data_IF_401499795119
#
_entry.id   IF_401499795119
#
_cell.length_a   1.000
_cell.length_b   1.000
_cell.length_c   1.000
_cell.angle_alpha   90.00
_cell.angle_beta   90.00
_cell.angle_gamma   90.00
#
_symmetry.space_group_name_H-M   'P 1'
#
loop_
_entity.id
_entity.type
_entity.pdbx_description
1 polymer ?
#
# COMPACT_ATOMS: atom_id res chain seq x y z
N UNK A 1 -2.49 14.58 -7.77
CA UNK A 1 -2.30 12.86 -7.17
C UNK A 1 -2.52 12.15 -6.52
N UNK A 2 -3.48 10.73 -6.58
CA UNK A 2 -4.28 9.56 -5.87
C UNK A 2 -2.79 9.01 -4.90
N UNK A 3 -3.03 8.33 -3.21
CA UNK A 3 -2.43 7.80 -2.80
C UNK A 3 -3.15 6.28 -2.23
N UNK A 4 -2.60 5.13 -2.57
CA UNK A 4 -3.07 4.37 -2.00
C UNK A 4 -2.29 3.50 -1.05
N UNK A 5 -3.30 2.85 -0.24
CA UNK A 5 -2.00 2.41 0.68
C UNK A 5 -2.26 0.48 0.74
N UNK A 6 -1.64 -0.41 0.19
CA UNK A 6 -2.17 -1.33 0.10
C UNK A 6 -1.61 -2.60 1.22
N UNK A 7 -1.94 -3.35 1.79
CA UNK A 7 -2.00 -4.41 2.84
C UNK A 7 -2.04 -5.50 1.74
N UNK A 8 -0.58 -6.20 2.27
CA UNK A 8 -0.76 -7.51 1.00
C UNK A 8 0.40 -8.15 2.39
N UNK A 9 -0.93 -10.26 2.32
CA UNK A 9 -0.81 -11.17 2.50
C UNK A 9 -0.15 -11.74 1.37
N UNK A 10 1.58 -12.02 1.95
CA UNK A 10 1.74 -13.09 0.69
C UNK A 10 2.27 -15.06 1.21
N UNK A 11 2.67 -15.66 0.59
CA UNK A 11 2.29 -17.08 0.61
C UNK A 11 3.91 -17.30 1.59
N UNK A 12 3.72 -17.85 2.35
CA UNK A 12 4.89 -18.45 3.26
C UNK A 12 6.22 -18.17 2.95
N UNK A 13 6.87 -17.45 3.17
CA UNK A 13 8.29 -17.69 2.70
C UNK A 13 8.45 -16.65 1.98
N UNK A 14 7.45 -15.90 1.06
CA UNK A 14 7.61 -14.92 -0.24
C UNK A 14 7.91 -13.33 0.14
N UNK A 15 7.84 -13.31 1.36
CA UNK A 15 7.60 -11.75 1.35
C UNK A 15 8.80 -10.73 0.77
N UNK A 16 9.91 -11.84 1.02
CA UNK A 16 11.42 -10.78 -0.01
C UNK A 16 10.97 -10.91 -0.92
N UNK A 17 10.70 -11.97 -1.66
CA UNK A 17 10.65 -11.80 -3.45
C UNK A 17 9.14 -10.83 -3.65
N UNK A 18 7.99 -11.03 -3.04
CA UNK A 18 7.34 -9.82 -3.58
C UNK A 18 7.85 -8.14 -3.08
N UNK A 19 8.25 -8.10 -2.07
CA UNK A 19 8.88 -6.94 -1.99
C UNK A 19 9.72 -6.21 -2.88
N UNK A 20 10.78 -7.12 -3.09
CA UNK A 20 11.76 -7.05 -4.34
C UNK A 20 11.15 -6.62 -5.98
N UNK A 21 10.16 -7.47 -5.99
CA UNK A 21 8.95 -7.01 -7.40
C UNK A 21 8.30 -5.76 -6.98
N UNK A 22 7.94 -5.90 -6.24
CA UNK A 22 7.15 -4.26 -5.83
C UNK A 22 7.95 -3.16 -6.30
N UNK A 23 9.23 -3.33 -6.44
CA UNK A 23 10.15 -2.00 -6.21
C UNK A 23 10.14 -1.78 -7.91
N UNK A 24 9.78 -2.90 -8.64
CA UNK A 24 9.87 -2.34 -9.98
C UNK A 24 8.20 -1.64 -11.29
N UNK A 25 7.48 -1.86 -9.95
CA UNK A 25 6.09 -1.59 -9.94
C UNK A 25 6.21 -0.14 -10.00
N UNK A 26 5.75 0.70 -11.29
CA UNK A 26 5.43 1.80 -11.33
C UNK A 26 4.35 2.55 -10.89
N UNK A 27 4.69 3.04 -9.97
CA UNK A 27 3.81 3.76 -8.72
C UNK A 27 3.76 3.38 -7.46
N UNK A 28 4.65 2.35 -7.59
CA UNK A 28 4.94 1.65 -6.34
C UNK A 28 6.43 2.95 -5.67
N UNK A 29 5.86 3.35 -4.63
CA UNK A 29 6.81 4.40 -4.32
C UNK A 29 7.61 4.03 -2.69
N UNK A 30 7.09 3.13 -2.23
CA UNK A 30 7.61 2.16 -0.96
C UNK A 30 6.78 1.09 -0.27
N UNK A 31 7.34 0.56 0.36
CA UNK A 31 6.97 -1.05 0.84
C UNK A 31 7.66 -0.93 2.25
N UNK A 32 6.67 -1.73 2.90
CA UNK A 32 7.28 -2.19 4.09
C UNK A 32 7.11 -3.24 4.66
N UNK A 33 7.98 -4.82 4.81
CA UNK A 33 7.95 -5.32 5.56
C UNK A 33 7.28 -5.22 6.90
N UNK A 34 5.75 -6.11 7.30
CA UNK A 34 4.79 -5.81 8.73
C UNK A 34 5.13 -7.03 9.38
N UNK A 35 5.07 -6.76 10.78
CA UNK A 35 4.97 -7.84 12.06
C UNK A 35 3.57 -7.77 12.30
N UNK A 36 2.46 -8.72 11.66
CA UNK A 36 1.72 -8.75 12.32
C UNK A 36 0.43 -9.65 10.97
N UNK A 37 -1.27 -8.95 11.09
CA UNK A 37 -1.70 -9.66 10.07
C UNK A 37 -1.52 -9.67 8.73
N UNK A 38 -1.02 -8.81 8.36
CA UNK A 38 -0.46 -8.39 6.98
C UNK A 38 1.09 -8.21 6.75
N UNK A 39 1.86 -8.91 5.71
CA UNK A 39 2.89 -9.03 5.63
C UNK A 39 3.61 -7.87 5.15
N UNK A 40 3.01 -7.06 4.05
CA UNK A 40 3.48 -5.62 3.50
C UNK A 40 2.81 -4.78 3.65
N UNK A 41 3.34 -3.49 3.40
CA UNK A 41 2.02 -2.56 2.97
C UNK A 41 2.69 -1.78 2.32
N UNK A 42 2.55 -1.43 1.27
CA UNK A 42 3.08 -0.84 -0.26
C UNK A 42 2.34 0.43 0.14
N UNK A 43 3.22 1.63 0.14
CA UNK A 43 2.31 2.76 -1.05
C UNK A 43 2.27 3.45 -2.59
N UNK A 44 1.28 3.42 -3.38
CA UNK A 44 1.11 3.77 -4.72
C UNK A 44 0.43 4.59 -4.59
N UNK A 45 1.17 5.65 -5.83
CA UNK A 45 0.54 6.78 -6.61
C UNK A 45 0.26 6.97 -7.91
N UNK A 46 -0.54 7.49 -8.48
CA UNK A 46 -1.15 7.82 -9.59
C UNK A 46 -1.60 8.84 -9.79
N UNK A 47 -1.68 9.37 -11.41
CA UNK A 47 -2.52 10.65 -11.34
C UNK A 47 -3.99 10.61 -11.45
N UNK A 48 -4.44 9.51 -11.84
CA UNK A 48 -5.99 9.37 -12.23
C UNK A 48 -5.92 7.55 -11.15
N UNK A 49 -7.58 7.82 -10.80
CA UNK A 49 -8.15 6.55 -10.12
C UNK A 49 -8.36 5.62 -11.11
N UNK A 50 -8.13 6.25 -12.26
CA UNK A 50 -8.35 4.06 -13.31
C UNK A 50 -6.46 3.93 -13.84
N UNK A 51 -5.91 4.68 -12.98
CA UNK A 51 -4.49 4.23 -13.59
C UNK A 51 -4.27 3.69 -11.70
N UNK A 52 -4.60 4.28 -10.79
CA UNK A 52 -4.41 3.50 -9.61
C UNK A 52 -4.67 2.47 -9.37
N UNK A 53 -6.03 2.23 -10.12
CA UNK A 53 -7.14 0.85 -10.67
C UNK A 53 -6.19 -0.18 -10.61
N UNK A 54 -5.63 0.38 -11.94
CA UNK A 54 -4.89 -0.60 -12.62
C UNK A 54 -3.60 -1.22 -12.25
N UNK A 55 -2.92 -0.65 -11.34
CA UNK A 55 -1.69 -0.99 -10.93
C UNK A 55 -2.30 -1.81 -9.82
N UNK A 56 -3.22 -1.50 -8.38
CA UNK A 56 -3.44 -2.07 -7.80
C UNK A 56 -4.07 -3.48 -8.38
N UNK A 57 -4.82 -3.77 -9.30
CA UNK A 57 -5.80 -4.78 -9.61
C UNK A 57 -4.66 -5.77 -10.64
N UNK A 58 -3.69 -5.14 -11.59
CA UNK A 58 -3.48 -6.03 -12.50
C UNK A 58 -1.68 -6.01 -12.13
N UNK A 59 -1.22 -4.69 -11.94
CA UNK A 59 0.39 -5.21 -12.01
C UNK A 59 0.73 -5.75 -10.63
N UNK A 60 0.26 -5.62 -9.35
CA UNK A 60 0.16 -6.46 -8.28
C UNK A 60 0.01 -7.52 -8.21
N UNK A 61 -1.05 -8.23 -9.19
CA UNK A 61 -1.91 -9.33 -9.44
C UNK A 61 -0.58 -10.19 -9.95
N UNK A 62 -0.07 -9.04 -10.92
CA UNK A 62 1.30 -9.71 -12.00
C UNK A 62 2.50 -10.43 -11.24
N UNK A 63 2.88 -9.79 -10.09
CA UNK A 63 3.99 -10.58 -9.16
C UNK A 63 3.92 -11.85 -8.78
N UNK A 64 2.65 -12.15 -8.08
CA UNK A 64 2.28 -13.97 -8.23
C UNK A 64 2.65 -13.78 -6.51
N UNK A 65 2.68 -14.52 -6.08
CA UNK A 65 2.59 -15.34 -4.45
C UNK A 65 2.05 -14.46 -3.75
N UNK A 66 0.58 -13.92 -3.81
CA UNK A 66 -0.04 -12.87 -3.03
C UNK A 66 -1.43 -13.37 -2.77
N UNK A 67 -1.42 -13.92 -1.46
CA UNK A 67 -2.85 -14.51 -1.15
C UNK A 67 -3.74 -13.55 -0.90
N UNK A 68 -3.67 -12.47 -0.49
CA UNK A 68 -4.78 -11.42 -0.14
C UNK A 68 -4.36 -9.89 -0.32
N UNK A 69 -5.01 -8.90 -0.75
CA UNK A 69 -4.82 -7.50 -0.28
C UNK A 69 -5.89 -6.87 -0.13
N UNK A 70 -5.34 -5.93 0.73
CA UNK A 70 -6.49 -4.69 1.38
C UNK A 70 -6.18 -3.72 1.01
N UNK A 71 -6.95 -2.76 0.24
CA UNK A 71 -6.48 -1.49 -0.46
C UNK A 71 -7.21 -0.35 0.36
N UNK A 72 -6.54 0.91 0.58
CA UNK A 72 -7.60 1.84 1.40
C UNK A 72 -6.89 3.02 0.09
N UNK A 73 -7.95 3.81 -0.02
CA UNK A 73 -7.13 4.84 -1.00
C UNK A 73 -7.57 6.28 0.13
N UNK A 74 -6.06 7.18 -0.35
CA UNK A 74 -6.66 8.29 0.73
C UNK A 74 -7.67 9.46 -0.11
N UNK A 75 -8.48 9.47 1.36
CA UNK A 75 -9.41 10.89 0.59
C UNK A 75 -8.36 12.35 0.39
N UNK A 76 -9.20 12.82 -0.48
CA UNK A 76 -8.17 14.04 -1.29
C UNK A 76 -8.82 15.63 -0.45
N UNK A 77 -8.55 15.10 0.77
CA UNK A 77 -9.15 16.12 1.91
C UNK A 77 -7.83 16.98 2.33
N UNK A 78 -8.47 17.78 2.45
CA UNK A 78 -6.87 19.14 3.20
C UNK A 78 -7.39 19.27 4.43
N UNK A 79 -6.75 18.29 4.97
CA UNK A 79 -6.93 18.23 6.68
C UNK A 79 -5.89 18.07 7.32
N UNK A 80 -5.26 19.25 8.27
CA UNK A 80 -3.91 18.86 8.55
C UNK A 80 -3.78 17.79 9.69
N UNK A 81 -3.62 16.70 9.51
CA UNK A 81 -2.72 16.00 10.33
C UNK A 81 -2.14 16.12 12.02
N UNK A 82 -2.00 17.28 11.61
CA UNK A 82 -1.21 17.34 13.01
C UNK A 82 -2.42 17.54 14.19
N UNK A 83 -3.62 17.79 13.98
CA UNK A 83 -4.91 18.15 14.85
C UNK A 83 -4.91 16.86 15.58
N UNK A 84 -4.87 15.85 14.39
CA UNK A 84 -5.30 14.44 15.36
C UNK A 84 -4.00 13.96 16.57
N UNK A 85 -3.41 14.18 16.15
CA UNK A 85 -1.92 13.80 17.15
C UNK A 85 -2.07 14.59 18.26
N UNK A 86 -2.30 15.95 18.42
CA UNK A 86 -2.10 16.48 19.92
C UNK A 86 -3.25 15.98 20.86
N UNK A 87 -4.20 16.11 20.91
CA UNK A 87 -5.17 15.53 21.71
C UNK A 87 -5.19 14.55 21.87
N UNK A 88 -4.59 13.99 22.00
CA UNK A 88 -4.49 12.70 22.39
C UNK A 88 -4.11 12.18 23.60
N UNK A 89 -3.49 12.74 24.21
CA UNK A 89 -3.20 12.70 25.34
C UNK A 89 -3.95 11.95 26.25
N UNK A 90 -3.72 12.59 26.65
CA UNK A 90 -4.10 11.80 27.08
C UNK A 90 -4.31 10.80 27.85
N UNK A 91 -4.54 11.27 27.86
CA UNK A 91 -4.93 10.55 28.00
C UNK A 91 -4.75 10.34 28.48
#
# INVERSE_FOLDING_TARGET
>A
MLTAFVLINTEIGAEFDVLEKLKNVEGAEEAHNLWGVYDIIARIKADTMDKLTFIISKKLKEIGKVNAKLTMITAETEMSPILFATPVQNG
#
